data_IF_991580793397
#
_entry.id   IF_991580793397
#
_cell.length_a   1.000
_cell.length_b   1.000
_cell.length_c   1.000
_cell.angle_alpha   90.00
_cell.angle_beta   90.00
_cell.angle_gamma   90.00
#
_symmetry.space_group_name_H-M   'P 1'
#
loop_
_entity.id
_entity.type
_entity.pdbx_description
1 polymer ?
2 non-polymer ?
3 water ?
#
# COMPACT_ATOMS: atom_id res chain seq x y z
N UNK A 1 2.08 -16.05 3.51
CA UNK A 1 3.58 -16.29 3.30
C UNK A 1 4.30 -15.02 2.88
N UNK A 2 5.60 -14.98 3.11
CA UNK A 2 6.47 -13.96 2.43
C UNK A 2 7.87 -14.45 2.41
N UNK A 3 8.63 -13.91 1.47
CA UNK A 3 10.04 -14.29 1.36
C UNK A 3 10.69 -12.93 1.14
N UNK A 4 11.44 -12.48 2.15
CA UNK A 4 12.03 -11.18 2.12
C UNK A 4 13.44 -11.25 2.65
N UNK A 5 14.28 -10.33 2.24
CA UNK A 5 15.62 -10.09 2.81
C UNK A 5 15.53 -9.58 4.25
N UNK A 6 16.33 -10.15 5.19
CA UNK A 6 16.35 -9.58 6.56
C UNK A 6 17.06 -8.25 6.58
N UNK A 7 16.69 -7.37 7.53
CA UNK A 7 17.38 -6.07 7.67
C UNK A 7 18.79 -6.20 8.27
N UNK A 8 19.63 -5.18 8.08
CA UNK A 8 21.01 -5.22 8.59
C UNK A 8 21.05 -5.34 10.15
N UNK A 9 22.22 -5.71 10.69
CA UNK A 9 22.38 -5.91 12.14
C UNK A 9 21.85 -4.66 12.89
N UNK A 10 21.08 -4.94 13.93
CA UNK A 10 20.51 -3.95 14.81
C UNK A 10 19.37 -3.07 14.22
N UNK A 11 18.91 -3.28 12.97
CA UNK A 11 17.94 -2.31 12.37
C UNK A 11 16.65 -2.21 13.15
N UNK A 12 16.27 -3.30 13.84
CA UNK A 12 14.98 -3.40 14.54
C UNK A 12 15.14 -3.27 16.06
N UNK A 13 16.31 -2.78 16.47
CA UNK A 13 16.62 -2.41 17.86
C UNK A 13 16.51 -0.90 18.05
N UNK A 14 15.47 -0.52 18.78
CA UNK A 14 15.02 0.87 18.81
C UNK A 14 15.18 1.46 20.20
N UNK A 15 15.76 2.65 20.28
CA UNK A 15 15.66 3.51 21.48
C UNK A 15 14.23 4.09 21.51
N UNK A 16 13.84 4.69 20.40
CA UNK A 16 12.43 5.08 20.26
C UNK A 16 11.98 4.88 18.81
N UNK A 17 10.70 4.56 18.62
CA UNK A 17 10.04 4.53 17.33
C UNK A 17 9.40 5.87 17.09
N UNK A 18 9.68 6.46 15.95
CA UNK A 18 9.09 7.74 15.52
C UNK A 18 8.03 7.53 14.48
N UNK A 19 6.90 8.21 14.63
CA UNK A 19 5.94 8.36 13.52
C UNK A 19 6.59 9.24 12.47
N UNK A 20 6.24 9.04 11.21
CA UNK A 20 6.90 9.71 10.10
C UNK A 20 5.86 10.40 9.18
N UNK A 21 6.22 11.58 8.65
CA UNK A 21 5.39 12.28 7.66
C UNK A 21 6.23 12.38 6.40
N UNK A 22 5.61 12.62 5.23
CA UNK A 22 6.50 12.75 4.05
C UNK A 22 7.52 13.86 4.14
N UNK A 23 8.65 13.70 3.46
CA UNK A 23 9.68 14.71 3.52
C UNK A 23 10.06 15.33 2.17
N UNK A 24 9.33 14.96 1.11
CA UNK A 24 9.53 15.46 -0.21
C UNK A 24 8.26 15.40 -1.02
N UNK A 25 8.07 16.44 -1.85
CA UNK A 25 7.00 16.55 -2.82
C UNK A 25 7.52 16.82 -4.26
N UNK A 26 7.06 16.04 -5.23
CA UNK A 26 7.45 16.14 -6.62
C UNK A 26 6.22 16.63 -7.34
N UNK A 27 6.36 17.83 -7.90
CA UNK A 27 5.27 18.54 -8.57
C UNK A 27 5.06 18.10 -9.99
N UNK A 28 3.80 17.91 -10.39
CA UNK A 28 3.50 17.78 -11.80
C UNK A 28 2.27 18.56 -12.14
N UNK A 29 2.01 18.49 -13.45
CA UNK A 29 0.92 19.16 -14.06
C UNK A 29 -0.44 18.88 -13.42
N UNK A 30 -0.96 17.67 -13.43
CA UNK A 30 -2.20 17.61 -12.66
C UNK A 30 -2.18 16.90 -11.31
N UNK A 31 -1.11 16.99 -10.53
CA UNK A 31 -1.18 16.48 -9.16
C UNK A 31 0.25 16.50 -8.59
N UNK A 32 0.54 15.58 -7.66
CA UNK A 32 1.91 15.50 -7.11
C UNK A 32 2.13 14.11 -6.45
N UNK A 33 3.38 13.85 -6.09
CA UNK A 33 3.79 12.58 -5.39
C UNK A 33 4.63 13.02 -4.20
N UNK A 34 4.30 12.55 -3.01
CA UNK A 34 5.06 12.81 -1.83
C UNK A 34 5.69 11.49 -1.38
N UNK A 35 6.91 11.58 -0.90
CA UNK A 35 7.69 10.34 -0.49
C UNK A 35 8.06 10.47 0.99
N UNK A 36 8.03 9.32 1.71
CA UNK A 36 8.67 9.18 3.03
C UNK A 36 10.13 8.70 2.84
N UNK A 37 11.03 9.21 3.64
CA UNK A 37 12.42 8.86 3.54
C UNK A 37 12.56 7.35 3.89
N UNK A 38 12.99 6.53 2.92
CA UNK A 38 13.08 5.08 3.24
C UNK A 38 14.35 4.72 4.08
N UNK A 39 15.23 5.70 4.30
CA UNK A 39 16.52 5.55 5.03
C UNK A 39 16.36 5.69 6.54
N UNK A 40 15.18 6.15 6.98
CA UNK A 40 14.85 6.27 8.39
C UNK A 40 14.75 4.88 9.03
N UNK A 41 15.10 4.80 10.30
CA UNK A 41 15.21 3.47 10.93
C UNK A 41 13.95 2.63 10.80
N UNK A 42 12.78 3.27 10.95
CA UNK A 42 11.49 2.58 10.93
C UNK A 42 11.30 1.84 9.60
N UNK A 43 11.64 2.51 8.50
CA UNK A 43 11.56 1.92 7.17
C UNK A 43 12.65 0.92 6.81
N UNK A 44 13.86 1.18 7.28
CA UNK A 44 14.97 0.18 7.17
C UNK A 44 14.60 -1.17 7.82
N UNK A 45 14.08 -1.09 9.04
CA UNK A 45 13.55 -2.22 9.78
C UNK A 45 12.49 -3.00 9.01
N UNK A 46 11.42 -2.32 8.55
CA UNK A 46 10.34 -2.91 7.77
C UNK A 46 10.71 -3.35 6.34
N UNK A 47 11.83 -2.82 5.79
CA UNK A 47 12.36 -3.12 4.48
C UNK A 47 11.43 -2.63 3.39
N UNK A 48 10.77 -1.49 3.58
CA UNK A 48 9.75 -1.04 2.61
C UNK A 48 9.92 0.50 2.36
N UNK A 49 9.29 0.98 1.32
CA UNK A 49 9.23 2.48 1.01
C UNK A 49 7.77 2.86 0.83
N UNK A 50 7.42 4.12 1.16
CA UNK A 50 6.04 4.56 1.13
C UNK A 50 5.97 5.89 0.37
N UNK A 51 4.90 6.03 -0.37
CA UNK A 51 4.60 7.31 -1.09
C UNK A 51 3.12 7.54 -1.19
N UNK A 52 2.77 8.77 -1.57
CA UNK A 52 1.40 9.18 -1.61
C UNK A 52 1.22 9.99 -2.89
N UNK A 53 0.21 9.68 -3.64
CA UNK A 53 -0.02 10.31 -4.94
C UNK A 53 -1.35 11.09 -4.87
N UNK A 54 -1.35 12.31 -5.41
CA UNK A 54 -2.64 13.03 -5.53
C UNK A 54 -2.87 13.30 -7.02
N UNK A 55 -4.03 12.93 -7.51
CA UNK A 55 -4.39 13.13 -8.94
C UNK A 55 -5.68 13.94 -9.01
N UNK A 56 -5.58 15.13 -9.63
CA UNK A 56 -6.75 16.01 -9.73
C UNK A 56 -7.65 15.54 -10.90
N UNK A 57 -8.82 16.14 -11.07
CA UNK A 57 -9.66 15.80 -12.21
C UNK A 57 -8.88 15.83 -13.55
N UNK A 58 -9.11 14.80 -14.36
CA UNK A 58 -8.44 14.58 -15.66
C UNK A 58 -6.92 14.38 -15.61
N UNK A 59 -6.33 14.04 -14.44
CA UNK A 59 -4.87 13.90 -14.34
C UNK A 59 -4.57 12.38 -14.60
N UNK A 60 -3.50 12.14 -15.33
CA UNK A 60 -3.05 10.76 -15.72
C UNK A 60 -1.69 10.56 -15.12
N UNK A 61 -1.51 9.51 -14.30
CA UNK A 61 -0.17 9.16 -13.83
C UNK A 61 0.28 8.20 -14.94
N UNK A 62 1.26 8.63 -15.70
CA UNK A 62 1.69 7.99 -16.95
C UNK A 62 2.38 6.66 -16.61
N UNK A 63 2.33 5.70 -17.54
CA UNK A 63 2.74 4.31 -17.14
C UNK A 63 4.17 4.12 -16.64
N UNK A 64 4.36 3.21 -15.68
CA UNK A 64 5.67 2.94 -15.15
C UNK A 64 5.60 1.49 -14.57
N UNK A 65 6.77 0.90 -14.40
CA UNK A 65 6.84 -0.41 -13.66
C UNK A 65 7.96 -0.30 -12.65
N UNK A 66 7.97 -1.23 -11.67
CA UNK A 66 8.92 -1.09 -10.61
C UNK A 66 9.50 -2.51 -10.33
N UNK A 67 10.72 -2.55 -9.82
CA UNK A 67 11.45 -3.74 -9.35
C UNK A 67 10.90 -4.36 -8.09
N UNK A 68 10.07 -3.64 -7.36
CA UNK A 68 9.58 -4.17 -6.09
C UNK A 68 8.06 -4.19 -6.24
N UNK A 69 7.39 -5.21 -5.66
CA UNK A 69 5.91 -5.31 -5.69
C UNK A 69 5.31 -4.12 -4.92
N UNK A 70 4.13 -3.68 -5.35
CA UNK A 70 3.44 -2.59 -4.62
C UNK A 70 2.05 -2.99 -4.22
N UNK A 71 1.59 -2.39 -3.15
CA UNK A 71 0.13 -2.39 -2.78
C UNK A 71 -0.25 -0.90 -2.74
N UNK A 72 -1.34 -0.57 -3.40
CA UNK A 72 -1.81 0.86 -3.42
C UNK A 72 -3.19 0.87 -2.82
N UNK A 73 -3.36 1.72 -1.83
CA UNK A 73 -4.66 1.90 -1.22
C UNK A 73 -5.29 3.26 -1.69
N UNK A 74 -6.58 3.24 -2.09
CA UNK A 74 -7.29 4.43 -2.60
C UNK A 74 -8.03 5.02 -1.34
N UNK A 75 -7.41 6.07 -0.81
CA UNK A 75 -7.89 6.78 0.36
C UNK A 75 -9.14 7.61 0.03
N UNK A 76 -9.09 8.20 -1.14
CA UNK A 76 -10.27 8.97 -1.64
C UNK A 76 -10.28 9.02 -3.12
N UNK A 77 -11.49 9.20 -3.68
CA UNK A 77 -11.64 9.38 -5.11
C UNK A 77 -11.98 8.12 -5.88
N UNK A 78 -12.13 8.30 -7.19
CA UNK A 78 -12.50 7.22 -8.08
C UNK A 78 -12.02 7.56 -9.47
N UNK A 79 -11.87 6.51 -10.30
CA UNK A 79 -11.14 6.69 -11.53
C UNK A 79 -10.95 5.32 -12.22
N UNK A 80 -9.97 5.29 -13.11
CA UNK A 80 -9.64 4.12 -13.95
C UNK A 80 -8.19 3.79 -13.73
N UNK A 81 -7.78 2.50 -13.79
CA UNK A 81 -6.37 2.15 -13.89
C UNK A 81 -6.22 0.98 -14.85
N UNK A 82 -5.07 0.87 -15.46
CA UNK A 82 -4.66 -0.38 -16.15
C UNK A 82 -3.38 -1.00 -15.60
N UNK A 83 -3.32 -2.31 -15.64
CA UNK A 83 -2.10 -3.04 -15.36
C UNK A 83 -1.80 -3.76 -16.69
N UNK A 84 -0.54 -3.76 -17.13
CA UNK A 84 -0.14 -4.47 -18.35
C UNK A 84 0.67 -5.72 -17.96
N UNK A 85 0.00 -6.84 -18.09
CA UNK A 85 0.57 -8.18 -17.90
C UNK A 85 1.20 -8.70 -19.18
N UNK A 86 2.52 -8.91 -19.15
CA UNK A 86 3.18 -9.07 -20.46
C UNK A 86 2.71 -10.23 -21.35
N UNK A 87 2.47 -9.89 -22.61
CA UNK A 87 2.06 -10.81 -23.66
C UNK A 87 0.60 -11.17 -23.68
N UNK A 88 -0.17 -10.73 -22.65
CA UNK A 88 -1.62 -11.04 -22.59
C UNK A 88 -2.29 -10.29 -23.77
N UNK A 89 -3.15 -10.95 -24.55
CA UNK A 89 -3.78 -10.29 -25.67
C UNK A 89 -4.73 -9.19 -25.14
N UNK A 90 -5.01 -8.25 -26.02
CA UNK A 90 -6.05 -7.30 -25.74
C UNK A 90 -7.40 -7.93 -25.61
N UNK A 91 -8.21 -7.50 -24.65
CA UNK A 91 -9.59 -8.01 -24.61
C UNK A 91 -10.67 -6.93 -24.65
N UNK A 92 -10.25 -5.67 -24.70
CA UNK A 92 -11.21 -4.50 -24.83
C UNK A 92 -10.98 -3.97 -26.26
N UNK A 93 -12.04 -3.91 -27.04
CA UNK A 93 -11.85 -3.46 -28.45
C UNK A 93 -13.10 -2.81 -28.97
N UNK A 94 -12.91 -1.97 -29.99
CA UNK A 94 -14.07 -1.39 -30.72
C UNK A 94 -13.88 -1.37 -32.23
N UNK A 95 -15.01 -1.53 -32.96
CA UNK A 95 -15.12 -1.41 -34.43
C UNK A 95 -14.71 0.01 -34.87
N UNK A 96 -14.03 0.08 -36.02
CA UNK A 96 -13.64 1.37 -36.63
C UNK A 96 -14.92 2.22 -36.79
N UNK A 97 -14.89 3.42 -36.21
CA UNK A 97 -16.06 4.30 -36.07
C UNK A 97 -17.38 3.58 -35.74
N UNK A 118 -16.56 -5.33 -41.05
CA UNK A 118 -16.07 -4.84 -39.75
C UNK A 118 -14.54 -4.90 -39.67
N UNK A 119 -13.95 -3.75 -39.32
CA UNK A 119 -12.52 -3.63 -39.05
C UNK A 119 -12.35 -3.00 -37.66
N UNK A 120 -11.15 -3.11 -37.10
CA UNK A 120 -10.91 -2.76 -35.70
C UNK A 120 -10.28 -1.37 -35.48
N UNK A 121 -10.87 -0.59 -34.58
CA UNK A 121 -10.34 0.73 -34.30
C UNK A 121 -9.17 0.69 -33.30
N UNK A 122 -9.47 0.43 -32.03
CA UNK A 122 -8.43 0.34 -31.02
C UNK A 122 -8.74 -0.90 -30.20
N UNK A 123 -7.70 -1.47 -29.62
CA UNK A 123 -7.90 -2.60 -28.71
C UNK A 123 -6.83 -2.45 -27.66
N UNK A 124 -7.10 -2.98 -26.47
CA UNK A 124 -6.19 -2.74 -25.37
C UNK A 124 -6.52 -3.70 -24.25
N UNK A 125 -5.64 -3.75 -23.24
CA UNK A 125 -5.93 -4.59 -22.07
C UNK A 125 -7.06 -3.99 -21.21
N UNK A 126 -7.75 -4.84 -20.45
CA UNK A 126 -8.82 -4.46 -19.54
C UNK A 126 -8.50 -3.17 -18.75
N UNK A 127 -9.47 -2.27 -18.75
CA UNK A 127 -9.35 -1.04 -17.97
C UNK A 127 -10.26 -1.25 -16.78
N UNK A 128 -9.71 -1.02 -15.60
CA UNK A 128 -10.45 -1.23 -14.39
C UNK A 128 -10.92 0.10 -13.78
N UNK A 129 -12.17 0.13 -13.34
CA UNK A 129 -12.63 1.14 -12.36
C UNK A 129 -12.08 0.92 -10.94
N UNK A 130 -11.70 2.00 -10.30
CA UNK A 130 -11.38 1.95 -8.88
C UNK A 130 -12.23 2.94 -8.08
N UNK A 131 -12.38 2.64 -6.80
CA UNK A 131 -13.22 3.40 -5.90
C UNK A 131 -12.46 3.56 -4.61
N UNK A 132 -12.92 4.51 -3.76
CA UNK A 132 -12.39 4.70 -2.39
C UNK A 132 -12.42 3.40 -1.67
N UNK A 133 -11.33 3.10 -0.98
CA UNK A 133 -11.33 1.88 -0.14
C UNK A 133 -10.66 0.71 -0.90
N UNK A 134 -10.41 0.90 -2.19
CA UNK A 134 -9.79 -0.19 -2.99
C UNK A 134 -8.33 -0.38 -2.62
N UNK A 135 -7.93 -1.67 -2.60
CA UNK A 135 -6.55 -2.00 -2.40
C UNK A 135 -6.09 -2.72 -3.72
N UNK A 136 -5.09 -2.18 -4.37
CA UNK A 136 -4.65 -2.69 -5.69
C UNK A 136 -3.24 -3.30 -5.55
N UNK A 137 -3.05 -4.47 -6.15
CA UNK A 137 -1.78 -5.21 -6.06
C UNK A 137 -1.06 -5.05 -7.38
N UNK A 138 0.18 -4.60 -7.37
CA UNK A 138 0.92 -4.40 -8.64
C UNK A 138 2.16 -5.34 -8.56
N UNK A 139 2.13 -6.48 -9.26
CA UNK A 139 3.36 -7.34 -9.21
C UNK A 139 4.63 -6.66 -9.76
N UNK A 140 5.80 -7.11 -9.36
CA UNK A 140 7.09 -6.66 -9.86
C UNK A 140 7.12 -6.72 -11.40
N UNK A 141 7.55 -5.60 -11.99
CA UNK A 141 7.69 -5.43 -13.46
C UNK A 141 6.40 -5.30 -14.26
N UNK A 142 5.25 -5.23 -13.61
CA UNK A 142 4.00 -5.07 -14.29
C UNK A 142 3.77 -3.54 -14.40
N UNK A 143 3.52 -3.10 -15.62
CA UNK A 143 3.27 -1.63 -15.84
C UNK A 143 1.89 -1.18 -15.37
N UNK A 144 1.84 0.01 -14.73
CA UNK A 144 0.66 0.52 -14.12
C UNK A 144 0.47 1.99 -14.57
N UNK A 145 -0.77 2.33 -14.83
CA UNK A 145 -1.18 3.79 -15.01
C UNK A 145 -2.52 4.03 -14.28
N UNK A 146 -2.80 5.30 -13.88
CA UNK A 146 -3.98 5.61 -13.01
C UNK A 146 -4.52 6.93 -13.61
N UNK A 147 -5.83 7.07 -13.61
CA UNK A 147 -6.51 8.30 -14.15
C UNK A 147 -7.68 8.69 -13.26
N UNK A 148 -7.82 10.01 -12.95
CA UNK A 148 -8.99 10.46 -12.20
C UNK A 148 -9.96 11.17 -13.19
N UNK A 149 -11.21 10.72 -13.28
CA UNK A 149 -12.22 11.33 -14.19
C UNK A 149 -13.32 12.10 -13.41
N UNK A 150 -13.06 12.41 -12.13
CA UNK A 150 -14.03 13.07 -11.28
C UNK A 150 -13.47 14.24 -10.51
N UNK A 151 -14.37 15.04 -9.97
CA UNK A 151 -13.98 16.27 -9.27
C UNK A 151 -13.12 16.02 -8.07
N UNK A 152 -13.52 15.05 -7.24
CA UNK A 152 -12.81 14.72 -5.94
C UNK A 152 -11.40 14.29 -6.32
N UNK A 153 -10.40 14.85 -5.66
CA UNK A 153 -8.99 14.41 -5.93
C UNK A 153 -8.89 12.94 -5.57
N UNK A 154 -8.11 12.19 -6.35
CA UNK A 154 -7.83 10.76 -5.93
C UNK A 154 -6.61 10.91 -5.03
N UNK A 155 -6.58 10.24 -3.90
CA UNK A 155 -5.37 10.15 -3.05
C UNK A 155 -5.11 8.63 -2.83
N UNK A 156 -3.89 8.24 -3.16
CA UNK A 156 -3.49 6.80 -3.16
C UNK A 156 -2.26 6.73 -2.29
N UNK A 157 -2.19 5.74 -1.38
CA UNK A 157 -0.98 5.57 -0.58
C UNK A 157 -0.37 4.22 -1.07
N UNK A 158 0.91 4.28 -1.44
CA UNK A 158 1.59 3.19 -2.14
C UNK A 158 2.71 2.63 -1.24
N UNK A 159 2.61 1.34 -0.97
CA UNK A 159 3.70 0.64 -0.26
C UNK A 159 4.50 -0.14 -1.26
N UNK A 160 5.80 0.11 -1.29
CA UNK A 160 6.73 -0.57 -2.26
C UNK A 160 7.62 -1.51 -1.44
N UNK A 161 7.54 -2.81 -1.67
CA UNK A 161 8.32 -3.79 -0.81
C UNK A 161 9.71 -4.08 -1.34
N UNK A 162 10.62 -3.20 -0.98
CA UNK A 162 12.02 -3.16 -1.43
C UNK A 162 12.78 -4.45 -1.04
N UNK A 163 12.43 -5.02 0.10
CA UNK A 163 13.16 -6.25 0.60
C UNK A 163 12.58 -7.55 0.11
N UNK A 164 11.53 -7.46 -0.70
CA UNK A 164 10.88 -8.58 -1.24
C UNK A 164 11.86 -9.42 -2.11
N UNK A 165 11.79 -10.74 -2.02
CA UNK A 165 12.45 -11.73 -2.87
C UNK A 165 12.31 -11.43 -4.36
N UNK A 166 11.15 -10.86 -4.73
CA UNK A 166 10.91 -10.54 -6.15
C UNK A 166 11.82 -9.43 -6.67
N UNK A 167 12.36 -8.59 -5.78
CA UNK A 167 13.30 -7.59 -6.18
C UNK A 167 14.69 -8.21 -6.15
N UNK A 168 15.25 -8.50 -7.33
CA UNK A 168 16.61 -9.10 -7.40
C UNK A 168 17.69 -8.03 -7.63
N UNK A 169 17.30 -6.75 -7.63
CA UNK A 169 18.25 -5.68 -7.65
C UNK A 169 18.45 -5.27 -6.16
N UNK A 170 19.26 -4.27 -5.92
CA UNK A 170 19.62 -3.80 -4.62
C UNK A 170 18.38 -3.10 -3.99
N UNK A 171 18.50 -2.66 -2.76
CA UNK A 171 17.30 -2.18 -2.09
C UNK A 171 17.04 -0.68 -2.38
N UNK A 172 17.02 -0.29 -3.63
CA UNK A 172 16.58 1.04 -4.09
C UNK A 172 15.26 0.74 -4.81
N UNK A 173 14.12 1.33 -4.35
CA UNK A 173 12.83 1.17 -5.07
C UNK A 173 12.80 2.06 -6.33
N UNK A 174 12.96 1.49 -7.53
CA UNK A 174 13.06 2.24 -8.78
C UNK A 174 11.70 2.37 -9.41
N UNK A 175 11.51 3.42 -10.26
CA UNK A 175 10.36 3.57 -11.14
C UNK A 175 10.92 3.65 -12.53
N UNK A 176 10.60 2.64 -13.34
CA UNK A 176 11.01 2.63 -14.73
C UNK A 176 9.89 3.28 -15.51
N UNK A 177 10.06 4.58 -15.85
CA UNK A 177 8.97 5.37 -16.43
C UNK A 177 8.89 5.11 -17.93
N UNK A 178 7.73 4.79 -18.46
CA UNK A 178 7.54 4.56 -19.90
C UNK A 178 7.49 5.87 -20.76
N UNK A 179 7.29 6.99 -20.06
CA UNK A 179 7.04 8.34 -20.68
C UNK A 179 7.64 9.49 -19.85
N UNK A 180 7.73 10.71 -20.41
CA UNK A 180 8.22 11.82 -19.58
C UNK A 180 9.73 11.93 -19.50
N UNK A 181 10.20 12.89 -18.70
CA UNK A 181 11.60 13.26 -18.72
C UNK A 181 11.94 13.91 -17.41
N UNK A 182 11.57 13.20 -16.33
CA UNK A 182 11.60 13.70 -14.96
C UNK A 182 12.30 12.82 -13.95
N UNK A 183 12.26 13.35 -12.73
CA UNK A 183 12.99 12.79 -11.59
C UNK A 183 12.36 11.48 -11.12
N UNK A 184 13.24 10.49 -10.95
CA UNK A 184 12.77 9.26 -10.27
C UNK A 184 12.38 9.55 -8.84
N UNK A 185 11.18 9.10 -8.51
CA UNK A 185 10.53 9.20 -7.17
C UNK A 185 11.50 9.16 -5.97
N UNK A 186 12.20 8.04 -5.80
CA UNK A 186 13.09 7.86 -4.66
C UNK A 186 14.56 8.12 -4.89
N UNK A 187 14.91 8.76 -5.99
CA UNK A 187 16.35 8.95 -6.33
C UNK A 187 17.12 9.78 -5.29
N UNK A 188 16.50 10.84 -4.79
CA UNK A 188 17.17 11.66 -3.78
C UNK A 188 17.69 10.94 -2.54
N UNK A 189 17.17 9.75 -2.26
CA UNK A 189 17.58 9.01 -1.06
C UNK A 189 18.73 7.99 -1.25
N UNK A 190 19.10 7.71 -2.50
CA UNK A 190 20.24 6.79 -2.77
C UNK A 190 21.61 7.38 -2.44
N UNK A 191 22.58 6.51 -2.13
CA UNK A 191 23.99 6.93 -2.18
C UNK A 191 24.47 7.29 -3.61
N UNK A 240 15.06 10.81 -17.29
CA UNK A 240 14.56 10.28 -18.57
C UNK A 240 13.75 9.01 -18.46
N UNK A 241 12.95 8.72 -19.50
CA UNK A 241 12.17 7.49 -19.54
C UNK A 241 12.97 6.33 -20.14
N UNK A 242 12.39 5.13 -20.13
CA UNK A 242 13.05 3.91 -20.62
C UNK A 242 13.43 4.04 -22.13
N UNK A 243 12.54 4.65 -22.93
CA UNK A 243 12.78 4.80 -24.39
C UNK A 243 13.89 5.79 -24.70
N UNK A 244 14.08 6.74 -23.78
CA UNK A 244 14.91 7.90 -24.04
C UNK A 244 16.35 7.42 -24.11
N UNK A 245 16.65 6.27 -23.47
CA UNK A 245 18.00 5.75 -23.51
C UNK A 245 18.39 5.02 -24.79
N UNK A 246 17.43 4.68 -25.65
CA UNK A 246 17.73 4.03 -26.94
C UNK A 246 17.94 5.04 -28.06
N UNK A 247 18.79 4.66 -29.01
CA UNK A 247 19.13 5.59 -30.12
C UNK A 247 17.97 5.65 -31.05
N UNK A 248 17.80 6.80 -31.74
CA UNK A 248 16.69 6.93 -32.63
C UNK A 248 16.62 5.82 -33.68
N UNK A 249 17.76 5.28 -34.11
CA UNK A 249 17.67 4.26 -35.16
C UNK A 249 17.10 2.92 -34.63
N UNK A 250 17.38 2.60 -33.38
CA UNK A 250 16.74 1.42 -32.74
C UNK A 250 15.20 1.57 -32.64
N UNK A 251 14.75 2.75 -32.20
CA UNK A 251 13.31 2.97 -31.99
C UNK A 251 12.52 3.04 -33.30
N UNK A 252 13.12 3.58 -34.38
CA UNK A 252 12.41 3.64 -35.65
C UNK A 252 12.21 2.22 -36.15
N UNK A 253 13.26 1.41 -36.03
CA UNK A 253 13.14 -0.02 -36.45
C UNK A 253 12.12 -0.77 -35.57
N UNK A 254 12.28 -0.59 -34.24
CA UNK A 254 11.40 -1.26 -33.26
C UNK A 254 9.92 -0.96 -33.47
N UNK A 255 9.55 0.29 -33.79
CA UNK A 255 8.15 0.67 -33.90
C UNK A 255 7.73 0.87 -35.39
N UNK A 256 8.71 0.70 -36.30
CA UNK A 256 8.52 0.95 -37.78
C UNK A 256 7.83 2.30 -37.97
N UNK A 257 8.40 3.32 -37.35
CA UNK A 257 7.91 4.64 -37.62
C UNK A 257 9.09 5.36 -38.23
N UNK A 258 8.82 5.94 -39.41
CA UNK A 258 9.83 6.72 -40.16
C UNK A 258 9.89 8.16 -39.60
N UNK A 259 8.78 8.63 -39.01
CA UNK A 259 8.69 9.98 -38.50
C UNK A 259 9.60 10.13 -37.27
N UNK A 260 10.73 10.76 -37.50
CA UNK A 260 11.75 11.03 -36.49
C UNK A 260 11.23 11.90 -35.34
N UNK A 261 10.19 12.70 -35.58
CA UNK A 261 9.49 13.46 -34.50
C UNK A 261 8.48 12.62 -33.67
N UNK A 262 7.99 11.50 -34.20
CA UNK A 262 7.24 10.51 -33.39
C UNK A 262 8.21 9.95 -32.33
N UNK A 263 9.42 9.58 -32.76
CA UNK A 263 10.45 9.03 -31.90
C UNK A 263 10.97 10.08 -30.95
N UNK A 264 11.03 11.35 -31.36
CA UNK A 264 11.45 12.43 -30.44
C UNK A 264 10.53 12.57 -29.25
N UNK A 265 9.25 12.49 -29.51
CA UNK A 265 8.28 12.66 -28.45
C UNK A 265 8.33 11.39 -27.51
N UNK A 266 8.25 10.23 -28.14
CA UNK A 266 8.44 8.98 -27.41
C UNK A 266 9.59 9.10 -26.41
N UNK A 267 10.72 9.62 -26.84
CA UNK A 267 11.86 9.82 -25.94
C UNK A 267 11.77 10.96 -24.88
N UNK A 268 10.67 11.70 -24.92
CA UNK A 268 10.47 12.80 -23.98
C UNK A 268 11.23 14.07 -24.36
N UNK A 269 11.67 14.19 -25.61
CA UNK A 269 12.52 15.32 -26.03
C UNK A 269 11.72 16.63 -26.08
N UNK A 270 10.41 16.49 -26.23
CA UNK A 270 9.57 17.67 -26.32
C UNK A 270 8.95 18.11 -24.97
N UNK A 271 9.73 17.91 -23.91
CA UNK A 271 9.27 18.29 -22.55
C UNK A 271 10.38 18.45 -21.48
N UNK A 272 10.11 19.34 -20.52
CA UNK A 272 11.00 19.61 -19.36
C UNK A 272 10.78 18.61 -18.20
N UNK A 273 11.77 18.58 -17.30
CA UNK A 273 11.66 17.87 -15.99
C UNK A 273 10.45 18.31 -15.14
N UNK A 274 9.84 19.43 -15.55
CA UNK A 274 8.66 19.99 -14.89
C UNK A 274 7.30 19.81 -15.61
N UNK A 275 7.17 18.76 -16.42
CA UNK A 275 5.85 18.27 -16.88
C UNK A 275 5.45 17.17 -15.89
N UNK A 276 6.49 16.50 -15.34
CA UNK A 276 6.39 15.43 -14.32
C UNK A 276 5.74 14.10 -14.64
N UNK A 277 5.61 13.26 -13.61
CA UNK A 277 4.98 11.94 -13.81
C UNK A 277 3.50 12.00 -14.19
N UNK A 278 2.81 13.09 -13.81
CA UNK A 278 1.36 13.21 -13.92
C UNK A 278 1.02 14.33 -14.96
N UNK A 279 0.22 14.01 -15.96
CA UNK A 279 -0.20 14.98 -16.97
C UNK A 279 -1.70 15.25 -16.88
N UNK A 280 -2.16 16.45 -17.32
CA UNK A 280 -3.62 16.64 -17.32
C UNK A 280 -4.13 16.36 -18.74
N UNK A 281 -5.24 15.65 -18.88
CA UNK A 281 -5.78 15.35 -20.19
C UNK A 281 -6.90 16.39 -20.51
N UNK A 282 -6.61 17.26 -21.45
CA UNK A 282 -7.62 18.34 -21.82
C UNK A 282 -8.80 17.69 -22.46
N UNK A 283 -9.98 17.96 -21.90
CA UNK A 283 -11.21 17.36 -22.39
C UNK A 283 -11.49 15.98 -21.82
N UNK A 284 -10.52 15.46 -21.07
CA UNK A 284 -10.64 14.13 -20.46
C UNK A 284 -10.31 13.02 -21.43
N UNK A 285 -9.96 11.88 -20.83
CA UNK A 285 -9.61 10.66 -21.54
C UNK A 285 -10.84 9.96 -21.99
N UNK A 286 -10.79 9.44 -23.20
CA UNK A 286 -11.78 8.45 -23.60
C UNK A 286 -11.09 7.07 -23.75
N UNK A 287 -11.60 6.08 -23.00
CA UNK A 287 -11.07 4.70 -23.06
C UNK A 287 -12.29 3.80 -23.08
N UNK A 288 -12.07 2.53 -23.47
CA UNK A 288 -13.15 1.55 -23.49
C UNK A 288 -13.41 1.05 -22.07
N UNK A 289 -14.67 1.17 -21.65
CA UNK A 289 -15.20 0.66 -20.36
C UNK A 289 -16.71 0.93 -20.36
N UNK A 290 -17.55 -0.04 -19.91
CA UNK A 290 -19.03 0.15 -19.95
C UNK A 290 -19.54 1.17 -18.92
N UNK A 326 -9.92 -19.54 -22.82
CA UNK A 326 -8.48 -19.65 -22.98
C UNK A 326 -7.84 -18.68 -22.00
N UNK A 327 -6.66 -18.22 -22.33
CA UNK A 327 -5.85 -17.42 -21.43
C UNK A 327 -6.44 -16.03 -21.22
N UNK A 328 -7.27 -15.55 -22.16
CA UNK A 328 -7.87 -14.19 -22.04
C UNK A 328 -8.84 -14.06 -20.88
N UNK A 329 -9.78 -14.99 -20.71
CA UNK A 329 -10.74 -14.86 -19.59
C UNK A 329 -10.33 -15.64 -18.31
N UNK A 330 -9.11 -16.22 -18.31
CA UNK A 330 -8.60 -16.94 -17.14
C UNK A 330 -7.40 -16.14 -16.58
N UNK A 331 -6.16 -16.62 -16.78
CA UNK A 331 -4.96 -15.97 -16.23
C UNK A 331 -4.78 -14.51 -16.60
N UNK A 332 -5.15 -14.09 -17.82
CA UNK A 332 -4.95 -12.71 -18.20
C UNK A 332 -5.96 -11.75 -17.59
N UNK A 333 -7.05 -12.28 -17.02
CA UNK A 333 -7.98 -11.39 -16.35
C UNK A 333 -8.16 -11.77 -14.81
N UNK A 334 -7.07 -12.25 -14.19
CA UNK A 334 -7.10 -12.51 -12.74
C UNK A 334 -7.41 -11.17 -12.00
N UNK A 335 -7.98 -11.31 -10.82
CA UNK A 335 -8.34 -10.12 -10.04
C UNK A 335 -7.09 -9.44 -9.50
N UNK A 336 -7.10 -8.10 -9.48
CA UNK A 336 -5.91 -7.41 -9.02
C UNK A 336 -6.29 -6.38 -7.93
N UNK A 337 -7.54 -6.30 -7.52
CA UNK A 337 -7.89 -5.38 -6.42
C UNK A 337 -9.04 -5.90 -5.61
N UNK A 338 -9.21 -5.38 -4.40
CA UNK A 338 -10.29 -5.78 -3.53
C UNK A 338 -10.64 -4.51 -2.69
N UNK A 339 -11.93 -4.22 -2.58
CA UNK A 339 -12.32 -3.13 -1.69
C UNK A 339 -12.25 -3.56 -0.23
N UNK A 340 -11.52 -2.80 0.58
CA UNK A 340 -11.58 -3.05 2.03
C UNK A 340 -11.95 -1.85 2.91
N UNK A 341 -11.84 -0.64 2.35
CA UNK A 341 -12.07 0.59 3.14
C UNK A 341 -13.55 0.93 3.14
N UNK A 342 -14.23 0.66 2.05
CA UNK A 342 -15.62 1.14 1.98
C UNK A 342 -16.63 0.04 2.28
N UNK A 343 -16.07 -1.13 2.57
CA UNK A 343 -16.86 -2.38 2.60
C UNK A 343 -17.88 -2.49 3.74
N UNK A 344 -19.04 -3.02 3.36
CA UNK A 344 -20.20 -3.08 4.26
C UNK A 344 -20.11 -4.41 5.01
N UNK A 345 -18.93 -5.02 4.96
CA UNK A 345 -18.77 -6.30 5.60
C UNK A 345 -17.36 -6.50 6.20
N UNK A 346 -17.13 -5.87 7.36
CA UNK A 346 -15.85 -6.08 8.04
C UNK A 346 -15.71 -7.55 8.48
N UNK A 347 -14.47 -7.95 8.76
CA UNK A 347 -14.23 -9.29 9.29
C UNK A 347 -14.52 -9.38 10.80
N UNK A 348 -14.11 -8.34 11.51
CA UNK A 348 -14.35 -8.23 12.98
C UNK A 348 -15.22 -6.98 13.17
N UNK A 349 -16.27 -7.08 13.97
CA UNK A 349 -17.15 -5.90 14.15
C UNK A 349 -17.81 -5.91 15.54
N UNK A 350 -17.72 -4.75 16.18
CA UNK A 350 -18.46 -4.47 17.44
C UNK A 350 -19.02 -3.02 17.29
N UNK A 351 -20.36 -2.87 17.19
CA UNK A 351 -20.88 -1.51 16.87
C UNK A 351 -20.56 -0.43 17.95
N UNK A 352 -20.18 -0.89 19.15
CA UNK A 352 -19.71 0.03 20.17
C UNK A 352 -18.21 0.19 20.28
N UNK A 353 -17.39 -0.43 19.39
CA UNK A 353 -15.95 -0.24 19.55
C UNK A 353 -15.21 -0.02 18.24
N UNK A 354 -15.54 -0.85 17.24
CA UNK A 354 -14.80 -0.66 15.97
C UNK A 354 -14.92 -1.79 14.99
N UNK A 355 -14.13 -1.68 13.89
CA UNK A 355 -14.12 -2.79 12.96
C UNK A 355 -12.74 -3.01 12.34
N UNK A 356 -12.58 -4.19 11.76
CA UNK A 356 -11.37 -4.52 11.01
C UNK A 356 -11.74 -5.28 9.78
N UNK A 357 -11.01 -5.01 8.70
CA UNK A 357 -11.26 -5.76 7.45
C UNK A 357 -9.94 -5.96 6.75
N UNK A 358 -9.68 -7.17 6.25
CA UNK A 358 -8.40 -7.46 5.69
C UNK A 358 -8.59 -7.82 4.22
N UNK A 359 -7.58 -7.50 3.41
CA UNK A 359 -7.43 -8.02 2.04
C UNK A 359 -6.10 -8.86 2.19
N UNK A 360 -6.23 -10.16 2.10
CA UNK A 360 -5.05 -11.04 2.12
C UNK A 360 -5.18 -12.06 0.96
N UNK A 361 -4.38 -13.10 0.99
CA UNK A 361 -4.34 -14.08 -0.15
C UNK A 361 -5.59 -14.99 -0.24
N UNK A 362 -6.41 -15.01 0.82
CA UNK A 362 -7.70 -15.69 0.77
C UNK A 362 -8.84 -14.87 0.14
N UNK A 363 -8.61 -13.59 -0.03
CA UNK A 363 -9.55 -12.63 -0.60
C UNK A 363 -9.15 -12.11 -1.97
N UNK A 364 -7.86 -11.98 -2.17
CA UNK A 364 -7.26 -11.44 -3.37
C UNK A 364 -6.06 -12.35 -3.68
N UNK A 365 -6.32 -13.33 -4.52
CA UNK A 365 -5.36 -14.43 -4.68
C UNK A 365 -3.96 -13.96 -5.09
N UNK A 366 -3.88 -12.96 -5.97
CA UNK A 366 -2.59 -12.48 -6.42
C UNK A 366 -1.64 -12.03 -5.25
N UNK A 367 -2.22 -11.63 -4.08
CA UNK A 367 -1.36 -11.27 -2.95
C UNK A 367 -0.42 -12.41 -2.50
N UNK A 368 -0.82 -13.66 -2.78
CA UNK A 368 0.03 -14.82 -2.45
C UNK A 368 1.40 -14.67 -3.12
N UNK A 369 1.43 -14.22 -4.39
CA UNK A 369 2.73 -14.04 -5.06
C UNK A 369 3.48 -12.86 -4.60
N UNK A 370 2.76 -11.81 -4.16
CA UNK A 370 3.38 -10.55 -3.74
C UNK A 370 3.96 -10.64 -2.33
N UNK A 371 3.41 -11.52 -1.49
CA UNK A 371 3.86 -11.59 -0.05
C UNK A 371 3.43 -10.38 0.78
N UNK A 372 2.26 -9.83 0.43
CA UNK A 372 1.76 -8.56 1.04
C UNK A 372 0.29 -8.61 1.30
N UNK A 373 -0.16 -7.78 2.23
CA UNK A 373 -1.60 -7.69 2.51
C UNK A 373 -1.84 -6.33 3.20
N UNK A 374 -3.10 -6.05 3.48
CA UNK A 374 -3.44 -4.78 4.17
C UNK A 374 -4.71 -4.93 4.95
N UNK A 375 -4.88 -4.06 5.92
CA UNK A 375 -6.01 -4.14 6.76
C UNK A 375 -6.51 -2.67 6.86
N UNK A 376 -7.80 -2.54 7.02
CA UNK A 376 -8.39 -1.24 7.24
C UNK A 376 -9.18 -1.36 8.57
N UNK A 377 -8.98 -0.41 9.49
CA UNK A 377 -9.63 -0.52 10.77
C UNK A 377 -10.33 0.81 11.11
N UNK A 378 -11.39 0.67 11.92
CA UNK A 378 -12.08 1.82 12.55
C UNK A 378 -12.05 1.63 14.02
N UNK A 379 -11.82 2.70 14.76
CA UNK A 379 -11.88 2.53 16.18
C UNK A 379 -12.64 3.76 16.74
N UNK A 380 -13.74 3.53 17.42
CA UNK A 380 -14.65 4.65 17.85
C UNK A 380 -14.14 5.36 19.12
N UNK A 381 -14.64 6.59 19.45
CA UNK A 381 -14.03 7.41 20.51
C UNK A 381 -13.87 6.61 21.79
N UNK A 382 -12.69 6.64 22.39
CA UNK A 382 -12.46 5.95 23.69
C UNK A 382 -12.49 4.42 23.67
N UNK A 383 -12.72 3.82 22.49
CA UNK A 383 -12.60 2.38 22.37
C UNK A 383 -11.11 2.00 22.29
N UNK A 384 -10.81 0.73 22.58
CA UNK A 384 -9.40 0.26 22.60
C UNK A 384 -9.27 -0.94 21.62
N UNK A 385 -8.20 -0.94 20.84
CA UNK A 385 -7.74 -2.16 20.16
C UNK A 385 -6.73 -2.74 21.18
N UNK A 386 -7.04 -3.90 21.73
CA UNK A 386 -6.21 -4.54 22.84
C UNK A 386 -4.72 -4.76 22.45
N UNK A 387 -3.77 -4.79 23.45
CA UNK A 387 -2.42 -5.18 23.13
C UNK A 387 -2.47 -6.47 22.29
N UNK A 388 -1.74 -6.40 21.19
CA UNK A 388 -1.63 -7.58 20.28
C UNK A 388 -0.30 -7.50 19.58
N UNK A 389 0.07 -8.58 18.91
CA UNK A 389 1.24 -8.50 17.99
C UNK A 389 0.91 -9.30 16.76
N UNK A 390 1.67 -9.04 15.74
CA UNK A 390 1.63 -9.79 14.46
C UNK A 390 2.71 -10.84 14.50
N UNK A 391 2.36 -12.09 14.35
CA UNK A 391 3.38 -13.17 14.42
C UNK A 391 4.41 -13.10 13.30
N UNK A 392 3.98 -12.65 12.10
CA UNK A 392 4.64 -13.01 10.82
C UNK A 392 4.77 -11.83 9.83
N UNK A 393 4.65 -10.60 10.34
CA UNK A 393 4.64 -9.41 9.49
C UNK A 393 4.97 -8.13 10.19
N UNK A 394 5.71 -7.25 9.53
CA UNK A 394 5.71 -5.83 9.93
C UNK A 394 4.34 -5.22 9.58
N UNK A 395 3.96 -4.17 10.35
CA UNK A 395 2.73 -3.43 10.09
C UNK A 395 3.10 -1.99 9.79
N UNK A 396 2.62 -1.45 8.68
CA UNK A 396 2.94 -0.06 8.39
C UNK A 396 1.57 0.66 8.47
N UNK A 397 1.38 1.40 9.57
CA UNK A 397 0.08 1.99 9.89
C UNK A 397 0.01 3.42 9.39
N UNK A 398 -0.88 3.68 8.41
CA UNK A 398 -1.07 5.04 7.90
C UNK A 398 -2.40 5.54 8.52
N UNK A 399 -2.35 6.61 9.34
CA UNK A 399 -3.55 7.14 9.91
C UNK A 399 -4.38 7.84 8.80
N UNK A 400 -5.62 7.43 8.60
CA UNK A 400 -6.46 8.01 7.52
C UNK A 400 -7.34 9.21 7.99
N UNK A 401 -7.89 9.13 9.21
CA UNK A 401 -8.84 10.16 9.75
C UNK A 401 -8.75 10.07 11.29
N UNK A 402 -8.85 11.22 11.98
CA UNK A 402 -8.81 11.25 13.43
C UNK A 402 -7.46 11.02 14.07
N UNK A 403 -7.51 10.60 15.32
CA UNK A 403 -6.25 10.42 16.05
C UNK A 403 -6.45 9.34 17.13
N UNK A 404 -5.36 8.67 17.53
CA UNK A 404 -5.47 7.62 18.51
C UNK A 404 -4.22 7.67 19.31
N UNK A 405 -4.38 7.50 20.61
CA UNK A 405 -3.26 7.26 21.49
C UNK A 405 -2.77 5.81 21.28
N UNK A 406 -1.53 5.72 20.81
CA UNK A 406 -0.93 4.42 20.52
C UNK A 406 0.35 4.20 21.37
N UNK A 407 0.49 2.96 21.85
CA UNK A 407 1.69 2.49 22.53
C UNK A 407 2.24 1.22 21.83
N UNK A 408 3.56 1.10 21.74
CA UNK A 408 4.22 -0.03 21.09
C UNK A 408 5.32 -0.46 22.11
N UNK A 409 5.44 -1.77 22.37
CA UNK A 409 6.40 -2.38 23.31
C UNK A 409 7.30 -3.39 22.58
N UNK A 410 8.60 -3.28 22.84
CA UNK A 410 9.62 -4.11 22.21
C UNK A 410 9.95 -5.41 23.05
N UNK A 411 10.96 -6.19 22.66
CA UNK A 411 11.17 -7.52 23.28
C UNK A 411 11.72 -7.32 24.72
N UNK A 412 12.13 -6.11 25.05
CA UNK A 412 12.65 -5.82 26.43
C UNK A 412 11.57 -5.27 27.34
N UNK A 413 10.34 -5.18 26.84
CA UNK A 413 9.24 -4.56 27.55
C UNK A 413 9.39 -3.05 27.60
N UNK A 414 10.23 -2.50 26.72
CA UNK A 414 10.35 -1.07 26.64
C UNK A 414 9.23 -0.41 25.80
N UNK A 415 8.70 0.70 26.29
CA UNK A 415 7.70 1.47 25.53
C UNK A 415 8.38 2.34 24.52
N UNK A 416 8.49 1.84 23.29
CA UNK A 416 9.26 2.52 22.26
C UNK A 416 8.43 3.60 21.55
N UNK A 417 7.13 3.55 21.72
CA UNK A 417 6.30 4.58 21.14
C UNK A 417 5.13 4.83 22.06
N UNK A 418 4.87 6.10 22.36
CA UNK A 418 3.76 6.44 23.25
C UNK A 418 3.24 7.86 22.88
N UNK A 419 2.28 7.90 21.95
CA UNK A 419 1.67 9.14 21.61
C UNK A 419 0.48 9.07 20.74
N UNK A 420 -0.02 10.26 20.40
CA UNK A 420 -1.22 10.41 19.60
C UNK A 420 -0.77 10.28 18.17
N UNK A 421 -1.28 9.23 17.50
CA UNK A 421 -0.94 9.03 16.10
C UNK A 421 -1.94 9.89 15.30
N UNK A 422 -1.46 10.86 14.54
CA UNK A 422 -2.44 11.66 13.79
C UNK A 422 -2.59 11.39 12.31
N UNK A 423 -3.77 11.75 11.77
CA UNK A 423 -4.00 11.64 10.34
C UNK A 423 -2.84 12.13 9.44
N UNK A 424 -2.53 11.32 8.44
CA UNK A 424 -1.39 11.58 7.54
C UNK A 424 0.00 11.25 8.10
N UNK A 425 0.08 10.73 9.32
CA UNK A 425 1.37 10.20 9.84
C UNK A 425 1.36 8.64 9.72
N UNK A 426 2.56 8.10 9.74
CA UNK A 426 2.77 6.67 9.58
C UNK A 426 3.57 6.14 10.74
N UNK A 427 3.11 5.02 11.28
CA UNK A 427 3.81 4.31 12.34
C UNK A 427 4.07 2.88 11.91
N UNK A 428 5.35 2.53 11.91
CA UNK A 428 5.77 1.12 11.66
C UNK A 428 5.80 0.38 13.00
N UNK A 429 5.08 -0.73 13.07
CA UNK A 429 5.13 -1.65 14.23
C UNK A 429 5.89 -2.90 13.72
N UNK A 430 7.17 -3.08 14.19
CA UNK A 430 7.98 -4.27 13.74
C UNK A 430 7.29 -5.56 14.10
N UNK A 431 7.51 -6.60 13.26
CA UNK A 431 7.04 -7.93 13.57
C UNK A 431 7.27 -8.25 15.06
N UNK A 432 6.25 -8.85 15.66
CA UNK A 432 6.25 -9.38 17.06
C UNK A 432 6.20 -8.31 18.17
N UNK A 433 6.50 -7.04 17.85
CA UNK A 433 6.37 -5.94 18.87
C UNK A 433 4.85 -5.85 19.22
N UNK A 434 4.53 -5.58 20.50
CA UNK A 434 3.14 -5.49 20.88
C UNK A 434 2.61 -4.04 20.65
N UNK A 435 1.34 -3.88 20.32
CA UNK A 435 0.82 -2.54 20.07
C UNK A 435 -0.61 -2.51 20.61
N UNK A 436 -1.04 -1.33 21.07
CA UNK A 436 -2.42 -1.10 21.51
C UNK A 436 -2.75 0.34 21.17
N UNK A 437 -4.04 0.63 20.97
CA UNK A 437 -4.45 2.02 20.59
C UNK A 437 -5.83 2.31 21.17
N UNK A 438 -6.02 3.58 21.57
CA UNK A 438 -7.29 4.13 22.13
C UNK A 438 -7.55 5.40 21.29
N UNK A 439 -8.68 5.40 20.62
CA UNK A 439 -9.07 6.40 19.67
C UNK A 439 -9.43 7.65 20.49
N UNK A 440 -8.92 8.78 20.06
CA UNK A 440 -9.27 10.04 20.69
C UNK A 440 -10.09 10.87 19.69
N UNK A 441 -10.88 10.22 18.82
CA UNK A 441 -11.65 10.90 17.77
C UNK A 441 -12.97 10.22 17.66
N UNK A 442 -13.98 10.85 17.05
CA UNK A 442 -15.23 10.13 16.90
C UNK A 442 -15.00 8.78 16.21
N UNK A 443 -14.16 8.76 15.15
CA UNK A 443 -13.83 7.52 14.45
C UNK A 443 -12.40 7.57 13.95
N UNK A 444 -11.52 6.84 14.62
CA UNK A 444 -10.16 6.88 14.13
C UNK A 444 -10.16 5.83 13.01
N UNK A 445 -9.60 6.19 11.86
CA UNK A 445 -9.55 5.29 10.68
C UNK A 445 -8.12 5.13 10.24
N UNK A 446 -7.73 3.88 9.87
CA UNK A 446 -6.34 3.65 9.50
C UNK A 446 -6.30 2.49 8.46
N UNK A 447 -5.29 2.55 7.61
CA UNK A 447 -4.88 1.37 6.76
C UNK A 447 -3.57 0.86 7.31
N UNK A 448 -3.39 -0.47 7.38
CA UNK A 448 -2.13 -0.99 7.95
C UNK A 448 -1.65 -1.92 6.85
N UNK A 449 -0.57 -1.59 6.20
CA UNK A 449 0.00 -2.56 5.19
C UNK A 449 0.81 -3.62 6.00
N UNK A 450 0.83 -4.86 5.56
CA UNK A 450 1.56 -5.90 6.29
C UNK A 450 2.47 -6.70 5.37
N UNK A 451 3.66 -7.06 5.85
CA UNK A 451 4.67 -7.68 4.99
C UNK A 451 4.50 -9.23 5.01
N UNK A 452 3.28 -9.72 4.95
CA UNK A 452 2.97 -11.14 4.65
C UNK A 452 1.67 -11.23 3.90
N UNK A 453 1.49 -12.26 3.07
CA UNK A 453 0.18 -12.38 2.38
C UNK A 453 -0.95 -12.91 3.25
N UNK A 454 -0.62 -13.43 4.46
CA UNK A 454 -1.63 -13.94 5.33
C UNK A 454 -1.20 -13.63 6.78
N UNK A 455 -1.22 -12.36 7.15
CA UNK A 455 -0.66 -12.01 8.48
C UNK A 455 -1.58 -12.54 9.58
N UNK A 456 -0.99 -12.84 10.73
CA UNK A 456 -1.76 -13.47 11.81
C UNK A 456 -1.64 -12.59 13.05
N UNK A 457 -2.77 -12.10 13.54
CA UNK A 457 -2.78 -11.30 14.80
C UNK A 457 -2.94 -12.17 16.05
N UNK A 458 -2.06 -11.94 17.04
CA UNK A 458 -2.14 -12.66 18.32
C UNK A 458 -2.54 -11.62 19.38
N UNK A 459 -3.79 -11.72 19.81
CA UNK A 459 -4.32 -10.82 20.87
C UNK A 459 -3.79 -11.34 22.20
N UNK A 460 -3.43 -10.39 23.08
CA UNK A 460 -2.85 -10.64 24.40
C UNK A 460 -3.90 -10.57 25.49
N UNK A 461 -5.02 -9.93 25.20
CA UNK A 461 -6.10 -9.82 26.21
C UNK A 461 -7.44 -10.08 25.53
N UNK A 462 -8.43 -10.60 26.23
CA UNK A 462 -9.79 -10.74 25.67
C UNK A 462 -10.13 -12.16 25.32
N UNK A 463 -11.30 -12.39 24.74
CA UNK A 463 -11.72 -13.73 24.43
C UNK A 463 -10.80 -14.40 23.39
N UNK A 464 -10.50 -15.68 23.63
CA UNK A 464 -9.49 -16.45 22.88
C UNK A 464 -8.14 -15.77 22.68
N UNK A 465 -7.72 -14.91 23.60
CA UNK A 465 -6.41 -14.31 23.54
C UNK A 465 -5.35 -15.28 24.12
N UNK A 466 -4.11 -14.86 24.13
CA UNK A 466 -3.07 -15.68 24.68
C UNK A 466 -3.41 -15.97 26.15
N UNK A 467 -3.83 -14.97 26.89
CA UNK A 467 -4.07 -15.17 28.36
C UNK A 467 -5.28 -16.07 28.54
N UNK A 468 -6.37 -15.83 27.79
CA UNK A 468 -7.53 -16.67 27.82
C UNK A 468 -7.24 -18.16 27.52
N UNK A 469 -6.21 -18.43 26.70
CA UNK A 469 -5.95 -19.82 26.28
C UNK A 469 -4.91 -20.58 27.12
N UNK A 470 -4.35 -19.91 28.12
CA UNK A 470 -3.46 -20.56 29.10
C UNK A 470 -4.31 -21.14 30.26
N UNK A 471 -3.91 -22.31 30.83
CA UNK A 471 -4.60 -22.86 32.04
C UNK A 471 -4.57 -21.80 33.15
N UNK A 472 -5.68 -21.75 33.90
CA UNK A 472 -5.85 -20.79 35.03
C UNK A 472 -4.65 -20.85 35.98
N UNK A 473 -4.15 -22.05 36.25
CA UNK A 473 -3.01 -22.21 37.19
C UNK A 473 -1.70 -21.72 36.60
N UNK A 474 -1.56 -21.79 35.27
CA UNK A 474 -0.43 -21.16 34.64
C UNK A 474 -0.50 -19.64 34.69
N UNK A 475 -1.68 -19.02 34.54
CA UNK A 475 -1.76 -17.57 34.58
C UNK A 475 -1.44 -17.19 36.08
N UNK A 476 -2.05 -17.95 36.97
CA UNK A 476 -1.90 -17.69 38.48
C UNK A 476 -0.41 -17.76 38.88
N UNK A 477 0.28 -18.83 38.52
CA UNK A 477 1.69 -18.96 38.83
C UNK A 477 2.64 -18.03 38.04
N UNK A 478 2.28 -17.65 36.80
CA UNK A 478 3.14 -16.73 36.04
C UNK A 478 3.14 -15.31 36.63
N UNK A 479 2.01 -14.87 37.21
CA UNK A 479 1.84 -13.46 37.63
C UNK A 479 1.80 -13.25 39.16
N UNK A 480 1.93 -14.35 39.88
CA UNK A 480 1.90 -14.31 41.38
C UNK A 480 0.49 -14.00 41.90
N UNK A 481 -0.54 -14.56 41.28
CA UNK A 481 -1.89 -14.13 41.58
C UNK A 481 -2.66 -15.28 42.21
N UNK A 482 -3.57 -14.97 43.18
CA UNK A 482 -4.51 -15.99 43.67
C UNK A 482 -5.41 -16.43 42.53
N UNK A 483 -5.85 -17.69 42.60
CA UNK A 483 -6.65 -18.34 41.59
C UNK A 483 -7.76 -17.45 41.10
N UNK A 484 -8.34 -16.66 42.01
CA UNK A 484 -9.47 -15.81 41.70
C UNK A 484 -9.08 -14.59 40.89
N UNK A 485 -7.92 -13.99 41.19
CA UNK A 485 -7.51 -12.82 40.41
C UNK A 485 -7.06 -13.26 38.99
N UNK A 486 -6.63 -14.52 38.88
CA UNK A 486 -6.18 -15.12 37.59
C UNK A 486 -7.40 -15.33 36.73
N UNK A 487 -8.47 -15.85 37.34
CA UNK A 487 -9.75 -16.02 36.66
C UNK A 487 -10.30 -14.70 36.13
N UNK A 488 -10.08 -13.61 36.86
CA UNK A 488 -10.51 -12.26 36.41
C UNK A 488 -9.73 -11.77 35.19
N UNK A 489 -8.42 -11.89 35.24
CA UNK A 489 -7.57 -11.63 34.09
C UNK A 489 -8.02 -12.40 32.80
N UNK A 490 -8.39 -13.68 32.92
CA UNK A 490 -8.85 -14.52 31.78
C UNK A 490 -10.25 -14.13 31.34
N UNK A 491 -11.11 -13.74 32.28
CA UNK A 491 -12.55 -13.68 31.94
C UNK A 491 -13.29 -12.34 31.94
N UNK A 492 -12.75 -11.31 32.61
CA UNK A 492 -13.43 -10.02 32.77
C UNK A 492 -13.76 -9.35 31.43
N UNK A 493 -12.87 -9.55 30.44
CA UNK A 493 -13.10 -8.99 29.08
C UNK A 493 -13.64 -10.11 28.18
N UNK A 494 -14.97 -10.10 27.89
CA UNK A 494 -15.52 -11.17 27.08
C UNK A 494 -15.39 -10.93 25.54
N UNK A 495 -14.83 -9.79 25.15
CA UNK A 495 -14.76 -9.39 23.72
C UNK A 495 -13.43 -9.78 23.07
N UNK A 496 -13.44 -9.86 21.75
CA UNK A 496 -12.23 -10.14 20.95
C UNK A 496 -11.80 -8.88 20.24
N UNK A 497 -10.52 -8.57 20.29
CA UNK A 497 -9.85 -7.49 19.53
C UNK A 497 -10.11 -6.10 20.10
N UNK A 498 -11.38 -5.69 20.08
CA UNK A 498 -11.79 -4.34 20.48
C UNK A 498 -12.53 -4.39 21.81
N UNK A 499 -12.36 -3.32 22.56
CA UNK A 499 -13.08 -3.19 23.82
C UNK A 499 -13.79 -1.83 23.85
N UNK A 500 -15.12 -1.86 24.13
CA UNK A 500 -15.88 -0.59 24.16
C UNK A 500 -15.35 0.40 25.23
N UNK A 501 -15.69 1.71 25.12
CA UNK A 501 -15.26 2.77 26.12
C UNK A 501 -15.57 2.44 27.60
#
# INVERSE_FOLDING_TARGET
ISFRQQPEENACQFQRLNAQRPDNRIESEGGYIETWNPNNQEFECAGVALSRLVLRRNALRRPFYSNAPQEIFIQQGRGYFGLIFPGCPSTYEEPAQQGRRYQSQRPPRRLQEEDQSQQQQDSHQKVHRFNEGDLIAVPTGVAFWLYNDHDTDVVAVSLTDTNNNDNQLDQFPRRFNLAGNHEQEFLRYQQQSRQSRRRSLPYSPYSPQSQPRQEEREFSPRGQHSRRERAGQEEEHEGGNIFSGFTPEFLAQAFQVDDRQIVQNLRGENESEEQGAIVTVRGGLRILSPDRKRGADEEEEYDEDEYEYDEEDRRRGRGSRGSGNGIEETICTATVKKNIGRNRSPDIYNPQAGSLKTANELNLLILRWLGLSAEYGNLYRNALFVPHYNTNAHSIIYALRGRAHVQVVDSNGNRVYDEELQEGHVLVVPQNFAVAGKSQSDNFEYVAFKTDSRPSIANLAGENSVIDNLPEEVVANSYGLPREQARQLKNNNPFKFFVPPSQQSPRAVA
#
